data_IF_391525448669
#
_entry.id   IF_391525448669
#
_cell.length_a   1.000
_cell.length_b   1.000
_cell.length_c   1.000
_cell.angle_alpha   90.00
_cell.angle_beta   90.00
_cell.angle_gamma   90.00
#
_symmetry.space_group_name_H-M   'P 1'
#
loop_
_entity.id
_entity.type
_entity.pdbx_description
1 polymer ?
#
# COMPACT_ATOMS: atom_id res chain seq x y z
N UNK A 1 -12.04 -11.27 8.47
CA UNK A 1 -12.04 -10.17 8.33
C UNK A 1 -13.06 -9.60 7.83
N UNK A 2 -13.82 -8.28 8.34
CA UNK A 2 -15.01 -7.45 8.04
C UNK A 2 -14.65 -6.88 6.46
N UNK A 3 -15.73 -6.83 5.16
CA UNK A 3 -15.11 -6.39 4.25
C UNK A 3 -14.65 -4.77 4.17
N UNK A 4 -15.55 -4.26 5.30
CA UNK A 4 -15.07 -2.80 5.59
C UNK A 4 -14.06 -2.76 6.16
N UNK A 5 -12.97 -3.21 6.82
CA UNK A 5 -11.97 -3.04 7.67
C UNK A 5 -10.62 -3.39 6.60
N UNK A 6 -11.23 -4.32 5.46
CA UNK A 6 -10.24 -4.74 4.07
C UNK A 6 -10.25 -3.68 3.55
N UNK A 7 -11.23 -3.01 3.25
CA UNK A 7 -11.85 -1.39 2.32
C UNK A 7 -10.57 -0.39 3.09
N UNK A 8 -11.40 -0.53 4.16
CA UNK A 8 -10.65 0.97 4.61
C UNK A 8 -8.48 1.09 5.07
N UNK A 9 -8.18 -0.65 5.13
CA UNK A 9 -6.93 -0.78 5.20
C UNK A 9 -6.32 -0.13 3.48
N UNK A 10 -7.06 -0.70 2.37
CA UNK A 10 -6.58 -0.45 0.95
C UNK A 10 -6.55 0.87 0.87
N UNK A 11 -7.78 1.79 1.36
CA UNK A 11 -7.61 2.70 0.94
C UNK A 11 -6.60 3.70 1.75
N UNK A 12 -6.39 3.17 3.04
CA UNK A 12 -5.74 3.74 3.96
C UNK A 12 -4.18 3.86 3.24
N UNK A 13 -3.78 2.50 2.67
CA UNK A 13 -2.68 2.38 1.95
C UNK A 13 -2.46 2.63 0.94
N UNK A 14 -2.99 2.95 -0.17
CA UNK A 14 -2.80 3.70 -1.44
C UNK A 14 -2.73 5.25 -1.34
N UNK A 15 -3.58 5.85 -0.38
CA UNK A 15 -3.53 7.02 0.15
C UNK A 15 -2.38 7.50 0.66
N UNK A 16 -1.33 6.63 1.91
CA UNK A 16 -0.23 6.90 2.04
C UNK A 16 0.94 6.88 1.23
N UNK A 17 0.79 6.57 0.48
CA UNK A 17 1.90 6.11 -0.68
C UNK A 17 1.66 7.22 -1.35
N UNK A 18 0.83 8.01 -2.02
CA UNK A 18 0.40 8.95 -3.05
C UNK A 18 1.32 10.28 -2.15
N UNK A 19 0.11 10.57 -0.34
CA UNK A 19 0.69 11.55 -0.15
C UNK A 19 1.77 11.16 0.39
N UNK A 20 2.85 10.95 0.57
CA UNK A 20 4.03 10.40 0.72
C UNK A 20 4.90 10.49 -0.25
N UNK A 21 4.89 10.48 -1.37
CA UNK A 21 5.59 10.92 -2.61
C UNK A 21 5.31 12.38 -3.44
N UNK A 22 3.98 12.92 -3.37
CA UNK A 22 3.52 14.07 -3.67
C UNK A 22 3.43 14.89 -2.76
N UNK A 23 3.20 14.83 -1.47
CA UNK A 23 2.99 15.86 -0.22
C UNK A 23 1.87 16.83 -0.70
N UNK A 24 1.06 16.87 -1.48
CA UNK A 24 -0.06 17.77 -1.61
C UNK A 24 -1.60 16.94 -1.27
N UNK A 25 -2.43 17.27 -0.75
CA UNK A 25 -3.28 16.11 0.02
C UNK A 25 -4.66 15.92 -1.35
N UNK A 26 -4.45 16.95 -2.38
CA UNK A 26 -5.55 16.69 -2.99
C UNK A 26 -4.84 16.53 -4.39
N UNK A 27 -3.98 16.56 -4.67
CA UNK A 27 -3.13 15.57 -5.64
C UNK A 27 -3.03 14.10 -5.13
N UNK A 28 -2.97 14.06 -3.75
CA UNK A 28 -2.85 12.37 -3.56
C UNK A 28 -4.46 11.38 -3.69
N UNK A 29 -5.30 12.60 -2.84
CA UNK A 29 -6.82 12.33 -2.72
C UNK A 29 -7.25 11.96 -4.43
N UNK A 30 -6.97 12.63 -5.24
CA UNK A 30 -7.24 13.09 -7.11
C UNK A 30 -6.54 11.17 -7.34
N UNK A 31 -5.19 11.22 -7.42
CA UNK A 31 -4.54 9.59 -7.75
C UNK A 31 -5.09 8.10 -6.94
N UNK A 32 -5.60 8.82 -5.62
CA UNK A 32 -6.19 7.33 -5.20
C UNK A 32 -7.91 7.07 -5.61
N UNK A 33 -8.67 8.21 -5.87
CA UNK A 33 -9.68 7.93 -6.54
C UNK A 33 -9.51 7.30 -7.78
N UNK A 34 -8.56 8.08 -8.85
CA UNK A 34 -8.21 7.64 -10.10
C UNK A 34 -7.77 6.19 -10.18
N UNK A 35 -6.89 5.29 -9.02
CA UNK A 35 -6.48 4.05 -8.83
C UNK A 35 -7.65 2.86 -8.33
N UNK A 36 -8.74 3.81 -7.96
CA UNK A 36 -9.88 2.89 -7.78
C UNK A 36 -10.78 2.98 -8.94
N UNK A 37 -10.94 4.12 -9.20
CA UNK A 37 -11.37 4.08 -10.77
C UNK A 37 -11.20 3.14 -11.89
N UNK A 38 -10.04 2.91 -12.19
CA UNK A 38 -9.36 1.94 -12.61
C UNK A 38 -9.15 0.31 -12.30
N UNK A 39 -9.25 0.43 -10.98
CA UNK A 39 -9.08 -1.19 -10.51
C UNK A 39 -10.35 -1.34 -9.12
N UNK A 40 -11.82 -1.08 -10.05
CA UNK A 40 -12.79 -0.98 -9.30
C UNK A 40 -13.15 -2.44 -8.64
N UNK A 41 -12.85 -3.41 -8.84
CA UNK A 41 -13.08 -4.82 -8.54
C UNK A 41 -12.31 -5.20 -6.94
N UNK A 42 -11.39 -4.25 -7.07
CA UNK A 42 -10.79 -4.22 -5.89
C UNK A 42 -11.56 -3.25 -4.31
N UNK A 43 -12.74 -2.44 -4.73
CA UNK A 43 -13.68 -1.95 -3.78
C UNK A 43 -14.31 -3.17 -3.87
N UNK A 44 -15.19 -4.36 -4.28
CA UNK A 44 -15.95 -5.14 -4.48
C UNK A 44 -15.12 -5.92 -3.61
N UNK A 45 -13.75 -6.44 -3.46
CA UNK A 45 -13.37 -7.35 -2.94
C UNK A 45 -11.79 -7.23 -2.41
N UNK A 46 -11.79 -6.23 -1.70
CA UNK A 46 -10.22 -5.82 -0.76
C UNK A 46 -9.85 -6.97 -0.43
N UNK A 47 -8.52 -7.17 -0.29
CA UNK A 47 -7.53 -8.25 0.31
C UNK A 47 -5.98 -8.11 0.35
N UNK A 48 -5.55 -7.06 1.11
CA UNK A 48 -4.46 -7.30 1.16
C UNK A 48 -3.40 -7.91 1.95
N UNK A 49 -4.10 -8.36 2.20
CA UNK A 49 -3.55 -10.10 2.65
C UNK A 49 -3.49 -11.31 1.58
N UNK A 50 -3.73 -10.94 0.46
CA UNK A 50 -3.55 -11.67 -0.75
C UNK A 50 -2.64 -11.07 -1.82
N UNK A 51 -1.65 -12.34 -1.76
CA UNK A 51 -0.48 -11.89 -2.74
C UNK A 51 -0.57 -11.02 -3.81
N UNK A 52 -1.54 -11.52 -4.68
CA UNK A 52 -1.98 -11.22 -6.15
C UNK A 52 -3.05 -9.76 -6.00
N UNK A 53 -3.89 -9.45 -5.22
CA UNK A 53 -4.11 -8.12 -4.87
C UNK A 53 -2.93 -7.26 -4.26
N UNK A 54 -1.99 -7.50 -3.75
CA UNK A 54 -0.92 -6.77 -3.47
C UNK A 54 -0.35 -5.94 -4.80
N UNK A 55 0.06 -7.18 -5.15
CA UNK A 55 1.60 -7.26 -6.52
C UNK A 55 0.38 -6.16 -7.79
N UNK A 56 -0.74 -6.63 -7.47
CA UNK A 56 -1.55 -5.25 -8.68
C UNK A 56 -1.49 -3.89 -7.64
N UNK A 57 -1.96 -3.84 -6.55
CA UNK A 57 -2.20 -2.20 -5.83
C UNK A 57 -0.41 -2.08 -6.07
N UNK A 58 0.31 -2.63 -5.61
CA UNK A 58 1.86 -2.25 -6.15
C UNK A 58 2.06 -1.13 -7.04
N UNK A 59 1.76 -2.19 -8.56
CA UNK A 59 2.67 -2.31 -9.68
C UNK A 59 1.57 -0.71 -10.20
N UNK A 60 0.35 -0.86 -9.65
CA UNK A 60 -0.48 0.23 -9.91
C UNK A 60 -0.40 1.50 -9.61
N UNK A 61 0.37 2.08 -8.64
CA UNK A 61 0.51 2.89 -7.17
C UNK A 61 2.11 3.07 -8.27
N UNK A 62 3.05 2.59 -8.55
CA UNK A 62 4.47 2.75 -9.52
C UNK A 62 4.12 3.19 -10.33
N UNK A 63 3.47 2.64 -11.26
CA UNK A 63 2.73 3.36 -12.30
C UNK A 63 2.40 4.70 -12.55
N UNK A 64 1.11 5.29 -11.62
CA UNK A 64 0.90 6.18 -11.04
C UNK A 64 1.72 7.04 -10.85
N UNK A 65 2.92 6.40 -10.05
CA UNK A 65 3.93 7.45 -9.17
C UNK A 65 5.34 7.72 -10.48
N UNK A 66 5.60 6.90 -11.44
CA UNK A 66 7.18 6.85 -12.22
C UNK A 66 7.53 8.04 -12.68
N UNK A 67 6.67 9.22 -13.17
CA UNK A 67 6.46 10.28 -14.14
C UNK A 67 6.68 11.56 -12.74
N UNK A 68 6.32 10.82 -11.42
CA UNK A 68 6.66 12.26 -10.57
C UNK A 68 7.68 12.39 -9.63
N UNK A 69 7.49 10.58 -9.85
CA UNK A 69 8.59 10.93 -8.21
C UNK A 69 9.79 9.93 -8.56
N UNK A 70 11.04 9.51 -7.64
CA UNK A 70 11.96 8.44 -8.18
C UNK A 70 11.95 6.86 -7.66
N UNK A 71 11.96 5.75 -8.06
CA UNK A 71 12.09 4.62 -8.14
C UNK A 71 12.07 4.18 -6.72
N UNK A 72 12.76 4.77 -5.99
CA UNK A 72 13.56 4.89 -4.70
C UNK A 72 12.59 5.51 -3.25
N UNK A 73 12.04 6.68 -4.02
CA UNK A 73 10.66 6.81 -2.84
C UNK A 73 9.67 6.28 -3.22
N UNK A 74 9.13 6.01 -4.41
CA UNK A 74 8.23 5.10 -4.17
C UNK A 74 8.59 3.29 -3.45
N UNK A 75 9.41 2.75 -3.62
CA UNK A 75 9.90 2.06 -2.59
C UNK A 75 9.58 2.39 -1.39
N UNK A 76 10.64 3.22 -0.83
CA UNK A 76 10.19 3.60 0.50
C UNK A 76 8.75 4.36 1.20
N UNK A 77 7.93 4.55 0.22
CA UNK A 77 6.84 4.71 0.30
C UNK A 77 6.02 3.60 0.52
N UNK A 78 6.28 3.36 0.24
CA UNK A 78 5.21 1.76 -0.17
C UNK A 78 5.54 0.86 0.92
N UNK A 79 6.96 0.51 1.65
CA UNK A 79 7.58 -0.06 2.70
C UNK A 79 7.01 0.61 3.47
N UNK A 80 6.74 2.35 3.49
CA UNK A 80 6.57 2.86 5.03
C UNK A 80 4.66 2.51 5.28
N UNK A 81 4.17 2.68 4.09
CA UNK A 81 2.62 2.62 4.15
C UNK A 81 2.14 0.84 4.51
N UNK A 82 3.32 -0.18 4.10
CA UNK A 82 2.67 -1.31 4.54
C UNK A 82 3.56 -1.67 6.04
N UNK A 83 4.40 -1.10 6.33
CA UNK A 83 4.89 -0.91 7.85
C UNK A 83 3.76 -0.77 8.89
N UNK A 84 3.24 0.80 8.33
CA UNK A 84 1.78 1.34 9.35
C UNK A 84 0.54 0.50 9.44
N UNK A 85 0.36 -0.05 8.04
CA UNK A 85 -0.89 -0.88 8.26
C UNK A 85 -0.60 -2.63 8.55
N UNK A 86 0.53 -2.46 8.99
CA UNK A 86 0.80 -4.05 9.65
C UNK A 86 0.87 -3.79 11.27
N UNK A 87 0.97 -2.31 11.82
CA UNK A 87 1.41 -1.58 12.70
C UNK A 87 0.19 -1.47 13.86
N UNK A 88 -1.46 -1.43 12.62
CA UNK A 88 -2.70 -1.16 12.95
C UNK A 88 -3.37 -2.68 13.04
N UNK A 89 -2.38 -3.57 12.33
CA UNK A 89 -3.26 -5.27 13.07
C UNK A 89 -2.79 -5.11 14.87
N UNK A 90 -3.50 -5.79 15.62
CA UNK A 90 -3.76 -5.66 16.65
C UNK A 90 -2.85 -5.49 18.06
N UNK A 91 -3.10 -4.03 18.75
CA UNK A 91 -2.21 -3.24 20.14
C UNK A 91 -1.63 -4.63 20.80
N UNK A 92 -1.48 -5.86 20.91
CA UNK A 92 -0.90 -6.93 21.32
C UNK A 92 0.24 -7.94 21.03
N UNK A 93 0.64 -7.58 19.66
CA UNK A 93 2.19 -8.35 19.28
C UNK A 93 3.15 -7.61 20.07
N UNK A 94 3.89 -8.21 21.03
CA UNK A 94 4.84 -8.28 21.40
C UNK A 94 6.16 -8.00 20.62
N UNK A 95 7.35 -8.37 21.05
CA UNK A 95 8.29 -8.36 19.88
C UNK A 95 8.36 -9.49 19.16
N UNK A 96 7.39 -10.14 18.95
CA UNK A 96 7.60 -11.19 17.87
C UNK A 96 6.55 -10.63 16.72
N UNK A 97 5.97 -9.62 16.68
CA UNK A 97 4.93 -8.92 16.04
C UNK A 97 6.15 -7.90 14.88
N UNK A 98 6.81 -7.38 15.63
CA UNK A 98 7.98 -6.49 15.00
C UNK A 98 8.97 -7.43 13.79
N UNK A 99 9.20 -8.77 13.97
CA UNK A 99 9.78 -9.25 13.07
C UNK A 99 8.72 -9.51 12.61
N UNK A 100 7.29 -10.22 12.09
CA UNK A 100 6.44 -10.28 11.34
C UNK A 100 6.00 -9.46 10.58
N UNK A 101 6.00 -8.11 11.13
CA UNK A 101 6.21 -6.65 10.31
C UNK A 101 7.32 -6.52 9.34
N UNK A 102 8.63 -6.92 9.49
CA UNK A 102 9.64 -7.08 8.58
C UNK A 102 9.54 -7.41 7.44
N UNK A 103 9.03 -8.88 7.34
CA UNK A 103 8.48 -9.72 6.91
C UNK A 103 7.45 -9.12 5.52
N UNK A 104 6.58 -8.67 5.97
CA UNK A 104 5.80 -8.09 5.39
C UNK A 104 5.98 -7.24 4.89
N UNK A 105 6.89 -5.92 5.31
CA UNK A 105 7.68 -4.97 4.38
C UNK A 105 8.44 -5.50 2.93
N UNK A 106 8.79 -6.63 3.35
CA UNK A 106 9.62 -7.40 2.36
C UNK A 106 8.93 -7.67 1.37
N UNK A 107 7.87 -8.38 1.75
CA UNK A 107 6.49 -9.14 0.69
C UNK A 107 6.25 -7.96 -0.38
N UNK A 108 6.15 -6.23 0.47
CA UNK A 108 5.64 -5.70 -0.35
C UNK A 108 6.44 -5.47 -1.35
N UNK A 109 7.69 -5.17 -1.00
CA UNK A 109 8.64 -4.35 -1.62
C UNK A 109 9.91 -5.53 -2.53
N UNK A 110 8.99 -6.81 -2.27
CA UNK A 110 9.84 -7.14 -3.65
C UNK A 110 10.18 -7.78 -4.92
N UNK A 111 8.37 -6.81 -5.23
CA UNK A 111 8.14 -6.53 -6.72
C UNK A 111 9.03 -5.70 -7.17
N UNK A 112 9.36 -4.58 -6.68
CA UNK A 112 9.67 -3.78 -6.94
C UNK A 112 11.69 -3.73 -6.90
N UNK A 113 12.46 -5.39 -6.79
CA UNK A 113 13.60 -5.28 -6.73
C UNK A 113 14.81 -6.16 -8.04
N UNK A 114 13.05 -6.29 -8.82
CA UNK A 114 13.66 -6.90 -10.39
C UNK A 114 14.10 -5.92 -11.23
N UNK A 115 15.39 -5.91 -11.83
CA UNK A 115 16.20 -4.93 -12.78
C UNK A 115 16.14 -5.89 -14.17
#
# INVERSE_FOLDING_TARGET
MAWGDQHDRLLTFVYRVFDTCVRDAAQASALTVDLFGRLHHLVDRPDLDDETTRAEVVVSIAAALRERTSREAIQRAIGHAAWQDRLSAPRRAGAAGWHTALGAVTAFTRHLQVS
#
